data_IF_351125972769
#
_entry.id   IF_351125972769
#
_cell.length_a   1.000
_cell.length_b   1.000
_cell.length_c   1.000
_cell.angle_alpha   90.00
_cell.angle_beta   90.00
_cell.angle_gamma   90.00
#
_symmetry.space_group_name_H-M   'P 1'
#
loop_
_entity.id
_entity.type
_entity.pdbx_description
1 polymer ?
#
# COMPACT_ATOMS: atom_id res chain seq x y z
N UNK A 1 9.23 20.14 2.10
CA UNK A 1 8.61 18.59 3.02
C UNK A 1 7.71 18.13 1.85
N UNK A 2 7.28 16.90 1.83
CA UNK A 2 6.57 16.66 1.01
C UNK A 2 4.60 16.33 1.65
N UNK A 3 3.73 17.34 0.78
CA UNK A 3 3.02 17.53 1.32
C UNK A 3 1.62 15.93 1.60
N UNK A 4 1.43 15.84 2.78
CA UNK A 4 0.85 14.56 2.34
C UNK A 4 -0.64 14.55 2.74
N UNK A 5 -1.39 14.02 2.37
CA UNK A 5 -2.94 13.93 2.56
C UNK A 5 -3.33 11.97 2.66
N UNK A 6 -4.10 12.15 3.45
CA UNK A 6 -4.38 10.77 3.69
C UNK A 6 -5.82 10.85 3.62
N UNK A 7 -6.09 9.82 2.19
CA UNK A 7 -7.84 9.64 2.28
C UNK A 7 -8.59 7.97 2.67
N UNK A 8 -9.32 8.58 3.46
CA UNK A 8 -10.69 7.31 4.40
C UNK A 8 -11.62 7.72 3.96
N UNK A 9 -12.68 6.57 3.51
CA UNK A 9 -14.09 6.05 3.73
C UNK A 9 -14.87 7.18 4.57
N UNK A 10 -14.74 6.85 6.13
CA UNK A 10 -15.20 7.03 7.17
C UNK A 10 -14.39 7.59 8.58
N UNK A 11 -13.99 8.64 9.10
CA UNK A 11 -13.75 9.41 9.26
C UNK A 11 -12.55 8.28 11.30
N UNK A 12 -13.29 7.66 11.11
CA UNK A 12 -13.10 6.39 12.15
C UNK A 12 -12.29 5.07 11.81
N UNK A 13 -11.90 5.20 9.84
CA UNK A 13 -10.41 3.83 9.96
C UNK A 13 -9.24 4.53 10.16
N UNK A 14 -9.11 6.09 9.99
CA UNK A 14 -7.67 6.41 10.23
C UNK A 14 -8.43 7.85 11.00
N UNK A 15 -8.00 8.16 12.20
CA UNK A 15 -8.85 9.42 12.60
C UNK A 15 -7.54 10.76 12.54
N UNK A 16 -8.00 11.96 12.24
CA UNK A 16 -6.63 13.05 12.43
C UNK A 16 -5.87 13.22 13.65
N UNK A 17 -5.86 11.96 14.88
CA UNK A 17 -5.23 12.32 15.67
C UNK A 17 -3.91 10.73 15.81
N UNK A 18 -4.19 9.94 14.60
CA UNK A 18 -3.15 9.37 15.03
C UNK A 18 -2.48 9.51 13.97
N UNK A 19 -2.02 11.03 12.95
CA UNK A 19 -1.49 11.25 12.20
C UNK A 19 -1.03 12.54 12.03
N UNK A 20 -0.07 13.51 11.92
CA UNK A 20 0.05 14.82 11.50
C UNK A 20 -0.12 15.29 10.72
N UNK A 21 -0.33 14.35 9.49
CA UNK A 21 -0.87 14.69 8.09
C UNK A 21 -2.54 14.50 8.17
N UNK A 22 -2.74 15.57 7.45
CA UNK A 22 -3.90 16.11 6.59
C UNK A 22 -5.38 15.09 6.93
N UNK A 23 -5.81 14.42 7.37
CA UNK A 23 -6.69 12.97 6.75
C UNK A 23 -8.23 13.78 6.29
N UNK A 24 -8.53 13.30 5.36
CA UNK A 24 -9.95 14.10 4.50
C UNK A 24 -10.78 12.54 4.07
N UNK A 25 -12.25 13.04 3.99
CA UNK A 25 -13.03 11.95 3.29
C UNK A 25 -13.16 11.99 1.79
N UNK A 26 -13.29 10.83 1.28
CA UNK A 26 -12.94 10.66 -0.37
C UNK A 26 -13.70 11.54 -0.64
N UNK A 27 -15.23 11.56 -0.03
CA UNK A 27 -16.56 12.81 -0.41
C UNK A 27 -16.05 14.13 -0.76
N UNK A 28 -15.75 14.46 0.72
CA UNK A 28 -14.50 15.92 0.47
C UNK A 28 -13.33 16.31 -0.20
N UNK A 29 -12.54 14.98 -0.89
CA UNK A 29 -11.36 15.31 -1.83
C UNK A 29 -12.07 15.79 -2.84
N UNK A 30 -13.49 14.84 -3.38
CA UNK A 30 -14.07 14.86 -4.87
C UNK A 30 -15.03 16.37 -4.48
N UNK A 31 -15.84 16.09 -3.84
CA UNK A 31 -16.50 18.02 -3.83
C UNK A 31 -15.55 19.24 -3.46
N UNK A 32 -14.39 19.36 -3.18
CA UNK A 32 -13.64 20.69 -2.58
C UNK A 32 -12.24 20.67 -3.34
N UNK A 33 -12.14 20.88 -4.71
CA UNK A 33 -11.35 21.09 -5.88
C UNK A 33 -10.48 21.59 -5.49
N UNK A 34 -10.78 23.33 -4.91
CA UNK A 34 -10.34 24.41 -4.38
C UNK A 34 -9.50 24.09 -3.13
N UNK A 35 -9.27 23.25 -2.14
CA UNK A 35 -8.67 22.90 -1.23
C UNK A 35 -7.61 22.73 -2.04
N UNK A 36 -7.18 22.37 -2.96
CA UNK A 36 -5.64 22.08 -3.62
C UNK A 36 -5.45 22.57 -4.74
N UNK A 37 -5.71 23.83 -5.06
CA UNK A 37 -5.54 24.83 -6.16
C UNK A 37 -4.14 24.65 -6.11
N UNK A 38 -3.10 24.72 -7.13
CA UNK A 38 -1.63 25.18 -7.20
C UNK A 38 -0.63 24.24 -6.41
N UNK A 39 -1.71 22.95 -5.42
CA UNK A 39 -0.63 22.10 -4.57
C UNK A 39 -0.78 20.97 -5.11
N UNK A 40 0.52 20.13 -5.48
CA UNK A 40 0.53 18.85 -5.55
C UNK A 40 0.89 17.92 -4.69
N UNK A 41 -0.38 17.18 -3.90
CA UNK A 41 0.17 16.84 -2.71
C UNK A 41 0.48 15.08 -2.90
N UNK A 42 1.12 14.38 -2.22
CA UNK A 42 0.96 12.81 -1.90
C UNK A 42 -0.17 12.47 -1.44
N UNK A 43 -1.23 12.00 -2.13
CA UNK A 43 -2.39 10.98 -1.71
C UNK A 43 -2.19 9.52 -0.94
N UNK A 44 -2.05 9.51 0.19
CA UNK A 44 -2.15 8.39 0.59
C UNK A 44 -3.92 7.64 1.14
N UNK A 45 -4.26 7.01 0.04
CA UNK A 45 -5.46 6.46 -0.85
C UNK A 45 -5.62 5.15 0.48
N UNK A 46 -6.29 5.04 1.51
CA UNK A 46 -6.20 4.18 2.61
C UNK A 46 -7.80 3.90 2.74
N UNK A 47 -8.72 3.97 2.06
CA UNK A 47 -10.17 3.35 1.73
C UNK A 47 -10.37 1.94 1.88
N UNK A 48 -11.53 1.54 1.58
CA UNK A 48 -11.84 0.20 2.25
C UNK A 48 -11.86 -0.94 1.32
N UNK A 49 -12.05 -0.05 -0.29
CA UNK A 49 -12.04 -0.70 -1.05
C UNK A 49 -11.27 -0.23 -2.54
N UNK A 50 -10.25 -0.98 -3.28
CA UNK A 50 -9.94 -0.48 -4.18
C UNK A 50 -10.73 -1.28 -5.51
N UNK A 51 -11.75 -2.30 -5.51
CA UNK A 51 -12.47 -2.42 -6.57
C UNK A 51 -12.47 -1.24 -7.74
N UNK A 52 -12.79 -2.17 -8.53
CA UNK A 52 -13.49 -1.22 -9.67
C UNK A 52 -14.91 -0.70 -9.60
N UNK A 53 -14.87 0.84 -9.82
CA UNK A 53 -15.88 1.82 -9.25
C UNK A 53 -16.21 1.99 -7.83
N UNK A 54 -15.02 1.63 -6.76
CA UNK A 54 -15.00 1.95 -5.11
C UNK A 54 -15.04 3.23 -5.25
N UNK A 55 -15.21 4.30 -4.15
CA UNK A 55 -14.33 5.55 -3.62
C UNK A 55 -13.23 5.53 -3.89
N UNK A 56 -12.52 4.52 -3.52
CA UNK A 56 -10.89 3.87 -3.40
C UNK A 56 -10.35 4.28 -4.45
N UNK A 57 -11.41 3.71 -5.73
CA UNK A 57 -10.76 3.85 -6.95
C UNK A 57 -10.89 5.16 -8.02
N UNK A 58 -12.09 5.47 -7.74
CA UNK A 58 -12.07 7.24 -7.88
C UNK A 58 -11.14 8.04 -7.13
N UNK A 59 -11.47 7.95 -6.26
CA UNK A 59 -10.47 9.01 -5.72
C UNK A 59 -9.01 9.14 -5.95
N UNK A 60 -8.14 7.63 -6.46
CA UNK A 60 -7.17 7.50 -6.97
C UNK A 60 -7.04 8.46 -8.81
N UNK A 61 -7.94 7.91 -9.04
CA UNK A 61 -8.53 8.48 -10.64
C UNK A 61 -8.10 9.72 -10.86
N UNK A 62 -9.07 10.15 -9.85
CA UNK A 62 -8.86 11.69 -9.88
C UNK A 62 -7.83 12.32 -9.25
N UNK A 63 -7.14 12.04 -8.50
CA UNK A 63 -5.64 12.30 -7.78
C UNK A 63 -4.97 11.86 -8.73
N UNK A 64 -4.80 11.35 -9.86
CA UNK A 64 -3.51 11.36 -11.29
C UNK A 64 -4.19 12.16 -11.93
N UNK A 65 -5.56 12.59 -12.40
CA UNK A 65 -5.96 13.84 -12.75
C UNK A 65 -5.71 14.94 -13.08
N UNK A 66 -5.81 14.93 -11.35
CA UNK A 66 -5.42 16.33 -11.14
C UNK A 66 -3.49 16.72 -10.72
N UNK A 67 -2.55 15.58 -11.65
CA UNK A 67 -1.21 15.47 -10.94
C UNK A 67 -1.00 15.65 -9.82
N UNK A 68 -1.69 14.84 -8.78
CA UNK A 68 -1.34 14.52 -7.45
C UNK A 68 -0.61 13.17 -7.72
N UNK A 69 0.72 13.37 -6.81
CA UNK A 69 1.62 11.57 -6.29
C UNK A 69 0.02 11.16 -5.86
N UNK A 70 -0.48 9.83 -6.16
CA UNK A 70 -1.46 9.01 -5.13
C UNK A 70 -0.67 7.11 -4.80
N UNK A 71 -0.88 6.46 -3.97
CA UNK A 71 -0.66 5.38 -3.23
C UNK A 71 -1.93 4.29 -2.45
N UNK A 72 -2.63 3.39 -3.04
CA UNK A 72 -2.38 2.79 -4.22
C UNK A 72 -2.72 3.65 -5.85
N UNK A 73 -1.93 3.97 -6.58
CA UNK A 73 -2.59 3.93 -8.31
C UNK A 73 -3.37 3.23 -8.61
N UNK A 74 -3.91 3.90 -9.53
CA UNK A 74 -5.33 2.97 -10.71
C UNK A 74 -4.96 1.89 -11.37
N UNK A 75 -3.31 2.07 -12.16
CA UNK A 75 -2.57 0.72 -12.32
C UNK A 75 -2.14 -0.46 -11.37
N UNK A 76 -1.53 0.26 -10.50
CA UNK A 76 -1.73 -0.73 -9.34
C UNK A 76 -2.73 -1.50 -8.60
N UNK A 77 -4.03 -0.53 -8.23
CA UNK A 77 -5.27 -1.41 -8.53
C UNK A 77 -6.01 -2.60 -9.33
N UNK A 78 -5.67 -2.45 -10.18
CA UNK A 78 -6.33 -3.09 -11.75
C UNK A 78 -4.73 -4.31 -11.51
N UNK A 79 -3.93 -4.18 -11.91
CA UNK A 79 -2.74 -5.30 -11.74
C UNK A 79 -3.21 -6.11 -10.54
N UNK A 80 -3.50 -5.76 -9.66
CA UNK A 80 -3.08 -6.71 -8.26
C UNK A 80 -5.22 -6.83 -8.05
N UNK A 81 -5.74 -6.78 -9.11
CA UNK A 81 -7.08 -6.74 -9.44
C UNK A 81 -7.43 -8.55 -9.57
N UNK A 82 -6.12 -9.34 -10.20
CA UNK A 82 -6.47 -10.37 -10.85
C UNK A 82 -5.11 -11.24 -10.63
N UNK A 83 -4.56 -12.41 -10.47
CA UNK A 83 -3.11 -12.86 -10.52
C UNK A 83 -2.84 -12.79 -11.53
N UNK A 84 -3.05 -13.26 -12.70
CA UNK A 84 -2.77 -12.65 -13.87
C UNK A 84 -1.68 -11.85 -14.27
N UNK A 85 -2.31 -10.78 -13.78
CA UNK A 85 -1.90 -9.44 -14.34
C UNK A 85 -0.08 -8.75 -13.85
N UNK A 86 -0.10 -9.90 -12.32
CA UNK A 86 1.41 -9.34 -11.72
C UNK A 86 2.29 -10.40 -12.11
N UNK A 87 1.78 -11.49 -13.10
CA UNK A 87 2.23 -12.56 -13.14
C UNK A 87 4.32 -12.75 -13.37
N UNK A 88 4.38 -10.84 -14.08
CA UNK A 88 5.94 -11.03 -14.60
C UNK A 88 6.52 -10.41 -13.15
N UNK A 89 6.23 -10.18 -12.06
CA UNK A 89 6.83 -9.70 -10.89
C UNK A 89 6.99 -11.21 -10.12
N UNK A 90 6.10 -12.26 -10.27
CA UNK A 90 6.23 -13.26 -9.33
C UNK A 90 7.75 -13.97 -9.36
N UNK A 91 8.67 -14.34 -10.67
CA UNK A 91 10.00 -14.40 -10.47
C UNK A 91 11.00 -13.83 -9.33
N UNK A 92 10.87 -12.35 -9.58
CA UNK A 92 11.46 -11.67 -8.35
C UNK A 92 10.78 -11.77 -7.28
N UNK A 93 10.38 -11.65 -7.02
CA UNK A 93 9.49 -12.04 -5.37
C UNK A 93 9.95 -13.66 -4.95
N UNK A 94 9.47 -14.32 -5.68
CA UNK A 94 9.98 -15.72 -5.41
C UNK A 94 11.31 -15.97 -5.28
N UNK A 95 12.42 -15.36 -5.97
CA UNK A 95 14.17 -15.22 -5.38
C UNK A 95 14.07 -14.75 -4.21
N UNK A 96 13.16 -13.25 -3.87
CA UNK A 96 13.08 -12.84 -2.53
C UNK A 96 13.25 -13.46 -0.97
N UNK A 97 11.60 -14.65 -1.39
CA UNK A 97 11.26 -15.15 -0.50
C UNK A 97 12.14 -16.82 -0.41
N UNK A 98 12.96 -16.62 -1.33
CA UNK A 98 13.47 -18.02 -1.81
C UNK A 98 15.15 -17.87 -0.76
N UNK A 99 15.51 -16.48 -0.50
CA UNK A 99 16.82 -15.89 -0.27
C UNK A 99 16.25 -15.50 1.02
N UNK A 100 14.83 -15.11 1.60
CA UNK A 100 14.88 -15.14 2.88
C UNK A 100 15.06 -16.29 3.74
N UNK A 101 14.14 -17.25 3.48
CA UNK A 101 14.43 -18.89 3.98
C UNK A 101 15.55 -19.83 3.96
N UNK A 102 16.51 -19.64 2.62
CA UNK A 102 17.53 -19.40 2.81
C UNK A 102 18.92 -18.92 4.27
N UNK A 103 18.31 -18.02 4.53
CA UNK A 103 18.64 -17.19 5.75
C UNK A 103 18.30 -17.63 6.91
N UNK A 104 17.33 -18.20 6.70
CA UNK A 104 16.57 -18.63 8.33
C UNK A 104 15.73 -17.75 8.68
N UNK A 105 14.99 -17.52 7.74
CA UNK A 105 13.67 -16.12 7.85
C UNK A 105 12.54 -17.35 8.62
N UNK A 106 11.53 -17.14 9.30
CA UNK A 106 10.72 -18.18 10.11
C UNK A 106 9.62 -18.79 8.71
N UNK A 107 9.19 -20.10 8.81
CA UNK A 107 8.35 -20.33 8.27
C UNK A 107 7.01 -19.95 8.51
N UNK A 108 6.66 -19.00 7.78
CA UNK A 108 4.91 -18.52 7.69
C UNK A 108 4.09 -18.97 6.25
N UNK A 109 2.92 -18.88 6.73
CA UNK A 109 1.73 -19.00 5.66
C UNK A 109 1.30 -17.89 4.37
N UNK A 110 1.98 -16.69 5.33
CA UNK A 110 1.38 -15.24 4.96
C UNK A 110 2.41 -14.38 5.26
N UNK A 111 2.51 -12.99 4.65
CA UNK A 111 3.66 -12.25 5.17
C UNK A 111 2.53 -10.35 4.81
N UNK A 112 2.77 -10.14 5.81
CA UNK A 112 1.80 -8.84 6.15
C UNK A 112 3.19 -7.75 5.91
N UNK A 113 3.16 -7.02 4.57
CA UNK A 113 3.74 -5.63 4.46
C UNK A 113 3.36 -4.56 4.74
N UNK A 114 3.39 -3.52 5.54
CA UNK A 114 3.59 -2.16 5.69
C UNK A 114 4.57 -0.73 5.20
N UNK A 115 4.55 -0.22 4.39
CA UNK A 115 5.07 0.84 4.19
C UNK A 115 6.69 0.05 3.42
N UNK A 116 6.78 -0.80 3.15
CA UNK A 116 7.95 -1.57 2.78
C UNK A 116 9.00 -2.33 4.08
N UNK A 117 7.61 -2.26 5.27
CA UNK A 117 8.56 -2.94 6.80
C UNK A 117 7.39 -4.57 6.42
N UNK A 118 7.79 -5.51 6.89
CA UNK A 118 7.62 -6.46 7.09
C UNK A 118 7.05 -6.64 8.57
N UNK A 119 5.63 -7.23 9.00
CA UNK A 119 5.74 -7.61 10.14
C UNK A 119 6.61 -8.53 10.98
N UNK A 120 7.08 -9.61 10.32
CA UNK A 120 7.45 -10.61 10.18
C UNK A 120 8.86 -10.38 10.07
N UNK A 121 10.42 -10.65 10.84
CA UNK A 121 11.48 -10.14 10.51
C UNK A 121 11.92 -11.61 9.55
N UNK A 122 12.95 -10.73 8.91
CA UNK A 122 13.89 -11.67 8.07
C UNK A 122 13.50 -11.59 6.36
N UNK A 123 12.01 -10.77 6.28
CA UNK A 123 11.82 -10.72 5.23
C UNK A 123 11.67 -8.77 4.49
N UNK A 124 12.67 -8.27 5.12
CA UNK A 124 13.03 -6.89 4.84
C UNK A 124 12.90 -6.67 3.02
N UNK A 125 13.76 -7.59 2.62
CA UNK A 125 14.07 -7.56 1.57
C UNK A 125 12.53 -8.12 0.12
N UNK A 126 11.82 -8.93 0.97
CA UNK A 126 10.64 -9.14 0.34
C UNK A 126 9.87 -8.44 0.57
N UNK A 127 9.20 -7.58 1.33
CA UNK A 127 9.28 -6.28 1.62
C UNK A 127 9.00 -4.91 1.02
N UNK A 128 10.39 -5.13 0.49
CA UNK A 128 10.67 -3.95 0.18
C UNK A 128 10.78 -4.54 -1.25
N UNK A 129 10.71 -5.26 -2.25
CA UNK A 129 10.78 -5.42 -3.44
C UNK A 129 9.14 -5.80 -4.14
N UNK A 130 8.32 -6.41 -2.98
CA UNK A 130 7.16 -6.06 -3.54
C UNK A 130 6.37 -4.53 -3.23
N UNK A 131 7.00 -4.14 -2.78
CA UNK A 131 6.47 -2.68 -2.28
C UNK A 131 7.08 -2.03 -3.94
N UNK A 132 8.53 -1.82 -4.41
CA UNK A 132 9.01 -1.34 -5.34
C UNK A 132 8.01 -1.64 -6.59
N UNK A 133 7.68 -3.24 -6.94
CA UNK A 133 6.42 -3.56 -7.72
C UNK A 133 5.28 -2.42 -7.63
N UNK A 134 4.27 -2.86 -6.47
CA UNK A 134 3.02 -2.74 -6.40
C UNK A 134 3.05 -1.03 -5.73
N UNK A 135 3.67 -0.60 -4.88
CA UNK A 135 3.62 0.97 -4.19
C UNK A 135 2.43 1.23 -3.63
N UNK A 136 1.95 0.24 -2.99
CA UNK A 136 0.68 0.17 -2.06
C UNK A 136 0.82 0.38 -0.25
N UNK A 137 0.14 1.32 0.28
CA UNK A 137 0.44 1.23 1.94
C UNK A 137 0.63 0.32 2.24
N UNK A 138 -0.25 -0.82 2.64
CA UNK A 138 -0.35 -2.34 2.83
C UNK A 138 -0.51 -3.22 2.12
N UNK A 139 -0.42 -4.74 1.97
CA UNK A 139 -0.33 -5.73 1.44
C UNK A 139 -0.07 -6.74 2.33
N UNK A 140 -1.02 -8.37 1.98
CA UNK A 140 -0.32 -9.19 2.37
C UNK A 140 0.15 -10.27 0.78
N UNK A 141 1.06 -11.08 1.20
CA UNK A 141 2.16 -11.76 0.25
C UNK A 141 1.52 -13.04 0.97
N UNK A 142 0.58 -14.16 0.47
CA UNK A 142 0.40 -15.42 0.78
C UNK A 142 1.02 -16.46 -0.19
N UNK A 143 1.93 -17.45 0.70
CA UNK A 143 2.99 -18.26 0.14
C UNK A 143 2.43 -19.55 -0.13
N UNK A 144 2.58 -20.61 -1.36
CA UNK A 144 1.78 -21.58 -1.36
C UNK A 144 3.54 -22.35 -2.28
N UNK A 145 3.74 -23.33 -1.63
CA UNK A 145 5.10 -24.39 -1.94
C UNK A 145 4.52 -24.59 -3.85
N UNK A 146 3.45 -24.95 -3.78
CA UNK A 146 2.07 -25.35 -5.07
C UNK A 146 2.51 -24.57 -5.89
N UNK A 147 2.37 -23.37 -5.74
CA UNK A 147 2.16 -22.02 -6.73
C UNK A 147 3.74 -22.20 -7.24
N UNK A 148 3.45 -21.48 -8.58
CA UNK A 148 4.36 -20.57 -9.23
C UNK A 148 5.15 -19.84 -8.37
N UNK A 149 6.63 -20.42 -8.50
CA UNK A 149 7.51 -19.45 -7.82
C UNK A 149 7.39 -19.43 -5.83
N UNK A 150 6.34 -19.97 -5.06
CA UNK A 150 5.76 -20.09 -3.82
C UNK A 150 5.00 -19.18 -3.57
N UNK A 151 4.57 -18.30 -4.73
CA UNK A 151 3.57 -17.08 -3.77
C UNK A 151 2.64 -16.92 -4.86
N UNK A 152 1.25 -17.38 -3.90
CA UNK A 152 -0.11 -17.70 -4.50
C UNK A 152 -0.74 -16.58 -4.71
N UNK A 153 -0.64 -15.50 -3.75
CA UNK A 153 -1.25 -14.40 -4.41
C UNK A 153 -0.97 -13.13 -3.54
N UNK A 154 -0.68 -12.11 -4.21
CA UNK A 154 -0.82 -11.02 -3.49
C UNK A 154 -1.58 -9.69 -3.35
N UNK A 155 -1.72 -9.27 -2.11
CA UNK A 155 -3.25 -8.60 -2.26
C UNK A 155 -3.15 -7.28 -1.17
N UNK A 156 -3.85 -6.35 -1.84
CA UNK A 156 -3.74 -4.92 -0.98
C UNK A 156 -4.96 -4.84 0.70
N UNK A 157 -4.25 -4.61 1.62
CA UNK A 157 -4.52 -4.88 2.82
C UNK A 157 -5.31 -3.12 3.14
N UNK A 158 -6.87 -3.32 3.26
CA UNK A 158 -7.12 -1.85 3.73
C UNK A 158 -6.96 -1.62 5.06
N UNK A 159 -6.74 -0.06 5.42
CA UNK A 159 -6.44 -0.48 7.19
C UNK A 159 -7.57 -0.27 7.95
N UNK A 160 -9.00 -0.53 7.47
CA UNK A 160 -9.79 -0.96 8.52
C UNK A 160 -10.10 -2.20 8.96
N UNK A 161 -9.22 -3.14 7.96
CA UNK A 161 -9.14 -4.40 8.20
C UNK A 161 -8.13 -4.82 9.60
N UNK A 162 -7.15 -4.17 9.93
CA UNK A 162 -6.26 -3.76 10.82
C UNK A 162 -6.60 -4.14 12.05
N UNK A 163 -6.70 -4.72 13.13
CA UNK A 163 -6.91 -4.30 14.68
C UNK A 163 -5.29 -5.36 15.12
N UNK A 164 -5.85 -4.52 16.89
CA UNK A 164 -4.90 -4.94 17.78
C UNK A 164 -2.81 -4.30 17.61
N UNK A 165 -2.06 -5.31 17.67
CA UNK A 165 -0.97 -5.50 16.89
C UNK A 165 -0.07 -4.82 15.39
N UNK A 166 -1.33 -5.36 15.10
CA UNK A 166 -0.90 -5.02 13.21
C UNK A 166 -1.75 -3.86 12.93
N UNK A 167 -2.41 -3.02 13.54
CA UNK A 167 -2.72 -1.91 13.25
C UNK A 167 -1.34 -0.18 14.06
N UNK A 168 -1.35 -1.14 15.08
CA UNK A 168 0.12 -0.23 15.59
C UNK A 168 0.77 -0.66 14.93
N UNK A 169 1.18 -1.54 14.20
CA UNK A 169 2.58 -2.26 13.10
C UNK A 169 2.16 -0.73 12.36
N UNK A 170 1.35 -0.95 11.27
CA UNK A 170 0.69 -0.08 10.42
C UNK A 170 0.95 1.37 10.81
N UNK A 171 0.29 1.82 11.84
CA UNK A 171 0.43 3.02 12.06
C UNK A 171 2.15 3.83 12.20
N UNK A 172 2.82 2.52 13.03
CA UNK A 172 4.49 3.13 13.10
C UNK A 172 4.89 3.18 11.95
N UNK A 173 4.67 2.23 10.89
CA UNK A 173 5.45 1.90 9.57
C UNK A 173 4.92 3.41 8.45
N UNK A 174 3.90 3.79 8.95
CA UNK A 174 3.16 5.00 8.36
C UNK A 174 4.08 6.40 8.92
N UNK A 175 3.94 6.38 9.76
CA UNK A 175 4.93 7.44 10.27
C UNK A 175 6.22 7.69 9.94
N UNK A 176 6.59 6.42 9.93
CA UNK A 176 8.16 6.38 9.34
C UNK A 176 8.31 6.46 8.07
N UNK A 177 7.53 5.85 6.96
CA UNK A 177 7.35 6.13 5.88
C UNK A 177 7.15 7.76 5.85
N UNK A 178 6.37 8.52 6.12
CA UNK A 178 5.62 10.03 6.05
C UNK A 178 6.46 10.70 6.42
N UNK A 179 7.61 10.40 7.23
CA UNK A 179 8.46 11.26 8.30
C UNK A 179 9.85 11.28 6.83
N UNK A 180 9.99 10.65 6.10
CA UNK A 180 11.28 10.41 5.05
C UNK A 180 11.14 10.90 3.72
N UNK A 181 11.70 11.21 2.53
CA UNK A 181 12.17 11.83 1.22
C UNK A 181 11.52 10.81 0.35
N UNK A 182 10.32 10.53 -0.35
CA UNK A 182 9.74 9.38 -1.21
C UNK A 182 11.11 9.13 -2.87
N UNK A 183 11.38 8.18 -2.60
CA UNK A 183 12.07 7.96 -4.12
C UNK A 183 11.44 8.08 -5.58
N UNK A 184 11.31 8.15 -6.41
CA UNK A 184 10.73 7.59 -7.83
C UNK A 184 11.02 6.19 -8.08
N UNK A 185 9.24 5.96 -9.24
CA UNK A 185 9.66 4.81 -9.17
C UNK A 185 11.26 4.37 -10.51
N UNK A 186 11.92 2.99 -10.06
CA UNK A 186 12.26 2.61 -11.01
C UNK A 186 11.60 2.45 -12.48
N UNK A 187 12.07 2.77 -13.63
CA UNK A 187 11.40 2.95 -15.11
C UNK A 187 11.79 1.54 -15.30
#
# INVERSE_FOLDING_TARGET
>A
MTDWVILVENANDISQAETPHKVLRVADYIARPALFAGRRPYILNLCRSYGYQSEGYYASLLAEARGHRVSPSVQTMVELSAKGLYNHALPDLGERLRDARAKGAPEIGSLFAAFSKPETAGYERLAREVSDWFRVPALEVEFDPAAPHGIARVRMVPPQKLKGERREFFLRAMEAYTSGRISEPKT
#
